data_IF_275968254969
#
_entry.id   IF_275968254969
#
_cell.length_a   1.000
_cell.length_b   1.000
_cell.length_c   1.000
_cell.angle_alpha   90.00
_cell.angle_beta   90.00
_cell.angle_gamma   90.00
#
_symmetry.space_group_name_H-M   'P 1'
#
loop_
_entity.id
_entity.type
_entity.pdbx_description
1 polymer ?
#
# COMPACT_ATOMS: atom_id res chain seq x y z
N UNK A 1 -10.97 -4.83 -12.84
CA UNK A 1 -9.28 -4.46 -13.63
C UNK A 1 -9.71 -5.75 -14.67
N UNK A 2 -10.61 -7.11 -14.37
CA UNK A 2 -9.88 -7.79 -15.29
C UNK A 2 -11.20 -8.14 -16.16
N UNK A 3 -12.41 -7.41 -15.96
CA UNK A 3 -13.58 -6.97 -16.73
C UNK A 3 -13.46 -6.20 -17.57
N UNK A 4 -13.03 -4.67 -17.29
CA UNK A 4 -12.51 -3.73 -18.15
C UNK A 4 -11.43 -3.77 -19.05
N UNK A 5 -10.53 -4.99 -18.98
CA UNK A 5 -9.67 -5.45 -20.16
C UNK A 5 -10.13 -6.06 -20.76
N UNK A 6 -10.82 -7.00 -20.49
CA UNK A 6 -11.73 -7.98 -21.64
C UNK A 6 -13.27 -6.91 -21.94
N UNK A 7 -13.33 -6.25 -21.38
CA UNK A 7 -13.97 -4.91 -22.32
C UNK A 7 -13.33 -4.40 -23.63
N UNK A 8 -12.19 -3.86 -23.06
CA UNK A 8 -11.31 -3.22 -24.06
C UNK A 8 -10.81 -4.50 -24.74
N UNK A 9 -10.46 -5.08 -25.24
CA UNK A 9 -10.29 -6.19 -25.78
C UNK A 9 -11.47 -6.44 -26.84
N UNK A 10 -12.60 -6.86 -26.54
CA UNK A 10 -13.80 -6.90 -26.68
C UNK A 10 -14.00 -5.72 -28.04
N UNK A 11 -13.53 -4.22 -27.43
CA UNK A 11 -14.59 -2.98 -27.57
C UNK A 11 -13.28 -3.00 -29.15
N UNK A 12 -11.89 -3.04 -28.62
CA UNK A 12 -11.26 -2.98 -29.79
C UNK A 12 -10.52 -4.20 -31.20
N UNK A 13 -11.25 -5.27 -30.62
CA UNK A 13 -11.56 -6.47 -31.83
C UNK A 13 -13.03 -5.99 -32.60
N UNK A 14 -13.99 -5.82 -32.12
CA UNK A 14 -15.44 -5.50 -32.29
C UNK A 14 -15.46 -5.01 -33.91
N UNK A 15 -14.38 -4.09 -34.40
CA UNK A 15 -14.66 -3.65 -35.50
C UNK A 15 -14.23 -4.04 -36.59
N UNK A 16 -13.56 -5.66 -36.16
CA UNK A 16 -13.50 -6.79 -37.48
C UNK A 16 -14.62 -7.45 -37.84
N UNK A 17 -15.70 -7.22 -36.34
CA UNK A 17 -17.25 -7.65 -37.05
C UNK A 17 -17.50 -6.92 -38.35
N UNK A 18 -17.71 -5.69 -38.74
CA UNK A 18 -18.20 -4.93 -39.71
C UNK A 18 -17.48 -5.53 -41.33
N UNK A 19 -15.99 -5.90 -41.02
CA UNK A 19 -15.61 -6.05 -42.04
C UNK A 19 -15.27 -7.64 -42.72
N UNK A 20 -15.68 -8.60 -41.54
CA UNK A 20 -15.65 -9.87 -41.42
C UNK A 20 -17.47 -10.30 -41.45
N UNK A 21 -18.11 -9.53 -41.51
CA UNK A 21 -19.44 -9.93 -41.19
C UNK A 21 -20.67 -10.45 -42.26
N UNK A 22 -20.81 -12.01 -41.69
CA UNK A 22 -21.85 -12.33 -42.33
C UNK A 22 -23.32 -12.27 -42.06
N UNK A 23 -23.50 -11.66 -41.02
CA UNK A 23 -24.93 -11.09 -40.75
C UNK A 23 -25.24 -9.73 -40.35
N UNK A 24 -26.86 -9.17 -40.22
CA UNK A 24 -26.70 -7.64 -39.96
C UNK A 24 -26.24 -7.97 -38.44
N UNK A 25 -26.31 -8.69 -37.81
CA UNK A 25 -26.13 -9.00 -36.11
C UNK A 25 -24.58 -8.87 -35.86
N UNK A 26 -23.84 -8.75 -36.70
CA UNK A 26 -22.33 -8.69 -36.11
C UNK A 26 -21.88 -7.36 -35.98
N UNK A 27 -22.79 -6.13 -36.84
CA UNK A 27 -22.87 -5.05 -36.95
C UNK A 27 -23.48 -4.43 -35.75
N UNK A 28 -24.74 -5.02 -35.38
CA UNK A 28 -25.17 -4.90 -33.84
C UNK A 28 -24.09 -4.92 -32.50
N UNK A 29 -23.36 -6.15 -32.87
CA UNK A 29 -22.00 -6.37 -31.47
C UNK A 29 -20.95 -4.71 -31.40
N UNK A 30 -20.67 -4.81 -32.25
CA UNK A 30 -19.91 -3.28 -32.75
C UNK A 30 -21.03 -1.55 -31.89
N UNK A 31 -21.77 -1.75 -32.19
CA UNK A 31 -22.52 -0.86 -31.81
C UNK A 31 -22.97 -0.74 -30.60
N UNK A 32 -23.40 -2.30 -30.34
CA UNK A 32 -23.76 -2.00 -28.48
C UNK A 32 -22.42 -1.90 -27.63
N UNK A 33 -21.38 -2.21 -27.95
CA UNK A 33 -19.60 -1.77 -27.45
C UNK A 33 -19.78 -0.42 -27.52
N UNK A 34 -19.70 0.45 -28.51
CA UNK A 34 -19.91 1.80 -28.57
C UNK A 34 -20.89 2.79 -27.67
N UNK A 35 -22.01 2.22 -27.94
CA UNK A 35 -22.79 2.01 -26.48
C UNK A 35 -22.71 2.46 -25.18
N UNK A 36 -22.15 1.20 -24.59
CA UNK A 36 -21.46 1.19 -23.72
C UNK A 36 -20.53 1.91 -23.25
N UNK A 37 -20.02 2.06 -24.07
CA UNK A 37 -18.19 2.84 -23.99
C UNK A 37 -18.68 4.37 -23.57
N UNK A 38 -19.92 5.07 -24.55
CA UNK A 38 -20.56 6.26 -24.20
C UNK A 38 -21.08 6.64 -22.94
N UNK A 39 -21.47 5.38 -22.60
CA UNK A 39 -22.34 5.25 -21.16
C UNK A 39 -21.62 5.04 -19.94
N UNK A 40 -19.69 4.71 -20.43
CA UNK A 40 -19.12 4.66 -19.27
C UNK A 40 -18.61 6.32 -19.50
N UNK A 41 -18.63 6.43 -20.46
CA UNK A 41 -18.17 8.07 -20.51
C UNK A 41 -18.08 9.16 -19.79
N UNK A 42 -20.28 8.97 -19.90
CA UNK A 42 -20.82 9.54 -19.37
C UNK A 42 -21.16 9.52 -17.81
N UNK A 43 -21.10 7.82 -17.29
CA UNK A 43 -21.06 7.68 -16.15
C UNK A 43 -19.72 8.42 -15.63
N UNK A 44 -18.76 8.31 -16.30
CA UNK A 44 -17.03 9.00 -15.35
C UNK A 44 -17.27 10.64 -15.48
N UNK A 45 -17.83 10.89 -16.49
CA UNK A 45 -18.14 12.46 -16.06
C UNK A 45 -18.95 13.19 -15.32
N UNK A 46 -20.02 12.42 -15.46
CA UNK A 46 -21.11 12.61 -14.18
C UNK A 46 -20.54 12.18 -12.63
N UNK A 47 -19.53 11.30 -12.67
CA UNK A 47 -19.31 11.11 -10.97
C UNK A 47 -17.92 12.28 -10.81
N UNK A 48 -17.64 12.29 -11.83
CA UNK A 48 -15.95 13.39 -12.03
C UNK A 48 -16.56 14.84 -11.64
N UNK A 49 -17.89 15.23 -12.00
CA UNK A 49 -18.38 17.06 -11.82
C UNK A 49 -19.04 16.41 -10.24
N UNK A 50 -19.44 15.29 -9.44
CA UNK A 50 -19.89 15.38 -8.58
C UNK A 50 -19.11 15.43 -7.10
N UNK A 51 -17.67 14.71 -7.46
CA UNK A 51 -16.32 14.79 -6.76
C UNK A 51 -15.82 16.14 -6.87
N UNK A 52 -15.80 16.90 -7.74
CA UNK A 52 -15.34 18.23 -7.74
C UNK A 52 -15.88 19.49 -7.04
N UNK A 53 -17.72 19.26 -7.11
CA UNK A 53 -18.44 20.07 -6.82
C UNK A 53 -18.77 19.25 -4.90
N UNK A 54 -18.06 18.39 -4.62
CA UNK A 54 -18.34 17.76 -3.51
C UNK A 54 -17.20 18.27 -2.22
N UNK A 55 -17.97 18.64 -1.15
CA UNK A 55 -16.74 19.09 -0.32
C UNK A 55 -15.69 17.95 0.30
N UNK A 56 -14.15 18.98 0.10
CA UNK A 56 -13.11 17.59 0.62
C UNK A 56 -13.00 17.26 2.11
N UNK A 57 -13.56 16.36 2.26
CA UNK A 57 -12.58 15.90 3.84
C UNK A 57 -11.61 16.78 4.72
N UNK A 58 -11.84 17.54 5.65
CA UNK A 58 -10.61 17.91 6.09
C UNK A 58 -10.82 17.43 7.84
N UNK A 59 -9.74 17.34 8.31
CA UNK A 59 -8.82 16.65 8.71
C UNK A 59 -8.44 18.11 10.21
N UNK A 60 -8.53 18.09 11.20
CA UNK A 60 -7.63 18.57 12.21
C UNK A 60 -6.22 18.04 12.56
N UNK A 61 -6.31 17.09 11.70
CA UNK A 61 -4.53 16.30 11.20
C UNK A 61 -4.11 16.23 9.82
N UNK A 62 -2.69 16.50 9.99
CA UNK A 62 -2.31 16.03 8.65
C UNK A 62 -1.82 14.91 8.68
N UNK A 63 -1.67 14.04 7.43
CA UNK A 63 -1.00 12.78 7.06
C UNK A 63 0.28 13.21 6.44
N UNK A 64 1.10 12.56 6.71
CA UNK A 64 2.77 13.01 6.28
C UNK A 64 3.27 11.58 5.81
N UNK A 65 3.40 11.42 4.28
CA UNK A 65 3.70 10.45 3.76
C UNK A 65 5.02 10.32 3.35
N UNK A 66 5.75 9.37 3.32
CA UNK A 66 7.28 9.55 3.68
C UNK A 66 8.07 8.37 2.66
N UNK A 67 8.67 9.33 1.63
CA UNK A 67 9.42 8.52 0.64
C UNK A 67 10.95 8.38 0.88
N UNK A 68 11.20 7.03 1.50
CA UNK A 68 12.62 6.86 2.36
C UNK A 68 13.93 6.82 1.35
N UNK A 69 13.78 6.32 0.10
CA UNK A 69 14.85 5.92 -0.92
C UNK A 69 15.97 5.15 -0.29
N UNK A 70 15.97 4.68 0.26
CA UNK A 70 16.89 3.62 1.53
C UNK A 70 17.16 2.58 0.65
N UNK A 71 18.84 1.92 0.57
CA UNK A 71 19.23 0.64 -0.45
C UNK A 71 18.60 -0.29 0.17
N UNK A 72 18.02 -0.90 -0.97
CA UNK A 72 17.56 -3.03 -0.33
C UNK A 72 19.02 -3.54 0.36
N UNK A 73 19.92 -3.17 -0.01
CA UNK A 73 20.82 -3.76 0.42
C UNK A 73 20.93 -4.20 2.25
N UNK A 74 20.32 -2.59 2.60
CA UNK A 74 19.69 -2.79 4.37
C UNK A 74 19.23 -4.62 4.65
N UNK A 75 18.65 -5.24 3.72
CA UNK A 75 18.55 -6.90 4.21
C UNK A 75 19.50 -7.80 4.30
N UNK A 76 20.13 -7.17 3.64
CA UNK A 76 21.27 -7.83 3.44
C UNK A 76 22.72 -7.89 4.77
N UNK A 77 22.72 -6.97 4.61
CA UNK A 77 24.09 -6.23 5.67
C UNK A 77 23.33 -5.96 6.75
N UNK A 78 24.53 -6.23 7.81
CA UNK A 78 24.11 -5.61 9.32
C UNK A 78 24.25 -3.43 9.08
N UNK A 79 23.09 -3.47 8.85
CA UNK A 79 22.79 -1.79 9.06
C UNK A 79 22.73 -2.12 10.82
N UNK A 80 23.23 -0.55 11.03
CA UNK A 80 23.42 0.35 12.60
C UNK A 80 21.62 0.63 12.21
N UNK A 81 21.09 -0.13 13.27
CA UNK A 81 19.39 0.79 13.41
C UNK A 81 18.98 1.99 13.99
N UNK A 82 19.91 2.32 14.48
CA UNK A 82 19.57 3.63 15.14
C UNK A 82 19.92 4.69 14.34
N UNK A 83 20.95 4.36 13.08
CA UNK A 83 21.44 5.66 11.77
C UNK A 83 19.96 5.31 10.94
N UNK A 84 19.72 4.04 11.02
CA UNK A 84 17.95 3.82 10.29
C UNK A 84 16.76 4.66 10.54
N UNK A 85 16.77 4.79 12.15
CA UNK A 85 15.80 5.06 12.59
C UNK A 85 15.94 6.94 12.59
N UNK A 86 17.23 7.56 13.03
CA UNK A 86 17.88 8.73 12.46
C UNK A 86 17.49 9.08 11.74
N UNK A 87 17.68 8.82 9.83
CA UNK A 87 17.92 9.05 8.71
C UNK A 87 16.03 9.08 8.55
N UNK A 88 15.15 8.04 9.00
CA UNK A 88 13.53 8.25 8.99
C UNK A 88 12.72 9.34 9.06
N UNK A 89 13.25 9.38 10.46
CA UNK A 89 13.16 10.73 11.69
C UNK A 89 13.45 12.00 10.85
N UNK A 90 14.84 12.45 10.00
CA UNK A 90 14.97 13.43 9.40
C UNK A 90 14.18 13.49 8.40
N UNK A 91 13.74 12.75 7.66
CA UNK A 91 13.10 12.65 5.91
C UNK A 91 11.50 13.32 6.55
N UNK A 92 11.59 12.34 7.74
CA UNK A 92 10.01 12.96 7.90
C UNK A 92 9.91 14.73 8.89
N UNK A 93 10.68 15.30 9.05
CA UNK A 93 11.08 16.45 9.38
C UNK A 93 9.36 16.47 10.08
N UNK A 94 9.48 16.57 11.50
CA UNK A 94 7.96 16.25 12.77
C UNK A 94 8.01 17.86 13.07
N UNK A 95 6.83 18.38 12.61
CA UNK A 95 6.47 20.28 13.23
C UNK A 95 6.18 19.49 15.16
N UNK A 96 6.86 20.63 15.65
CA UNK A 96 6.51 20.84 16.81
C UNK A 96 5.53 20.07 17.48
N UNK A 97 4.28 21.50 16.64
CA UNK A 97 3.22 22.23 17.56
C UNK A 97 2.01 21.45 16.39
N UNK A 98 2.21 20.73 15.17
CA UNK A 98 1.34 20.04 14.58
C UNK A 98 0.76 18.94 14.70
N UNK A 99 -0.38 18.06 14.34
CA UNK A 99 -1.06 16.96 14.55
C UNK A 99 -0.57 16.42 13.10
N UNK A 100 0.13 15.27 13.38
CA UNK A 100 0.94 15.06 12.35
C UNK A 100 0.49 13.13 12.42
N UNK A 101 -0.17 12.30 11.07
CA UNK A 101 0.12 10.77 10.86
C UNK A 101 1.15 10.65 11.03
N UNK A 102 2.68 10.16 10.71
CA UNK A 102 3.65 9.54 9.82
C UNK A 102 3.13 8.22 9.13
N UNK A 103 3.61 8.36 8.06
CA UNK A 103 3.53 6.98 7.37
C UNK A 103 4.71 6.06 6.71
N UNK A 104 5.35 5.87 7.23
CA UNK A 104 6.78 4.73 6.69
C UNK A 104 6.40 4.26 6.04
N UNK A 105 7.51 3.58 5.03
CA UNK A 105 7.08 2.22 3.88
C UNK A 105 7.26 1.01 4.99
N UNK A 106 7.13 -0.07 3.98
CA UNK A 106 7.24 -1.68 4.22
C UNK A 106 8.57 -2.06 4.76
N UNK A 107 8.94 -2.55 6.08
CA UNK A 107 10.11 -3.21 6.10
C UNK A 107 11.07 -2.31 5.79
N UNK A 108 10.99 -1.04 6.67
CA UNK A 108 11.83 -0.01 6.77
C UNK A 108 13.48 -0.34 7.70
N UNK A 109 13.09 -0.91 8.79
CA UNK A 109 13.33 -1.02 9.59
C UNK A 109 14.10 -2.75 9.76
N UNK A 110 15.02 -3.51 8.88
CA UNK A 110 15.37 -4.86 8.82
C UNK A 110 15.65 -5.25 10.73
N UNK A 111 15.29 -6.62 10.62
CA UNK A 111 16.49 -6.98 12.27
C UNK A 111 15.53 -6.40 13.37
N UNK A 112 14.50 -4.99 13.39
CA UNK A 112 13.59 -4.81 14.28
C UNK A 112 12.62 -5.27 14.52
N UNK A 113 12.14 -6.17 15.34
CA UNK A 113 10.50 -6.65 15.37
C UNK A 113 10.04 -5.57 15.95
N UNK A 114 8.57 -4.75 15.84
CA UNK A 114 7.64 -4.84 16.57
C UNK A 114 7.58 -4.82 17.88
N UNK A 115 7.47 -5.96 19.12
CA UNK A 115 7.73 -5.96 19.81
C UNK A 115 9.34 -5.58 20.65
N UNK A 116 10.31 -5.23 20.19
CA UNK A 116 11.26 -4.57 20.22
C UNK A 116 11.95 -3.29 20.14
N UNK A 117 10.83 -3.13 19.15
CA UNK A 117 10.68 -0.86 18.95
C UNK A 117 10.57 -0.27 19.71
N UNK A 118 10.10 -0.49 21.53
CA UNK A 118 9.96 0.61 22.72
C UNK A 118 11.55 0.43 23.29
N UNK A 119 12.98 -0.67 22.63
CA UNK A 119 14.26 -0.20 23.04
C UNK A 119 14.74 1.47 22.60
N UNK A 120 13.62 1.66 21.45
CA UNK A 120 14.49 3.29 20.61
C UNK A 120 13.44 4.24 21.04
N UNK A 121 12.98 4.31 22.26
CA UNK A 121 11.67 5.37 22.41
C UNK A 121 12.74 6.35 22.95
N UNK A 122 13.32 6.81 23.40
CA UNK A 122 14.31 7.67 23.70
C UNK A 122 14.84 8.01 22.59
N UNK A 123 14.78 7.82 21.39
CA UNK A 123 15.61 8.75 20.33
C UNK A 123 14.22 9.15 19.58
N UNK A 124 12.74 8.62 19.39
CA UNK A 124 11.80 8.62 19.19
C UNK A 124 10.68 9.99 20.24
N UNK A 125 11.14 9.63 21.06
CA UNK A 125 10.73 11.30 22.18
C UNK A 125 11.53 11.97 21.93
N UNK A 126 12.67 12.22 21.21
CA UNK A 126 13.39 13.71 20.75
C UNK A 126 12.44 14.27 19.94
N UNK A 127 11.98 13.51 19.14
CA UNK A 127 11.48 14.23 17.51
C UNK A 127 10.00 13.89 17.39
N UNK A 128 9.44 13.33 18.24
CA UNK A 128 7.69 12.56 18.29
C UNK A 128 7.23 13.41 19.51
N UNK A 129 5.68 13.66 19.85
CA UNK A 129 5.60 14.40 20.50
C UNK A 129 4.06 13.83 21.00
N UNK A 130 3.05 13.98 21.61
CA UNK A 130 1.74 13.46 22.21
C UNK A 130 0.55 14.13 20.70
N UNK A 131 1.03 14.90 19.74
CA UNK A 131 0.38 15.02 18.62
C UNK A 131 1.07 14.60 17.26
N UNK A 132 1.60 13.39 17.67
CA UNK A 132 2.02 12.34 16.34
C UNK A 132 1.84 10.96 16.72
N UNK A 133 0.95 10.53 15.58
CA UNK A 133 1.19 9.01 15.41
C UNK A 133 2.48 8.46 14.14
N UNK A 134 2.80 7.19 14.67
CA UNK A 134 3.56 6.49 13.46
C UNK A 134 3.00 5.37 12.91
N UNK A 135 2.86 5.23 11.54
CA UNK A 135 2.31 4.23 10.98
C UNK A 135 3.69 3.91 10.04
N UNK A 136 4.26 2.38 10.25
CA UNK A 136 5.35 1.89 9.40
C UNK A 136 4.64 0.17 9.34
N UNK A 137 6.10 -0.15 7.99
CA UNK A 137 6.19 -1.83 7.91
C UNK A 137 7.09 -2.09 8.77
N UNK A 138 6.57 -3.07 9.61
CA UNK A 138 7.52 -3.77 10.44
C UNK A 138 7.12 -5.46 10.92
N UNK A 139 8.55 -5.67 11.07
CA UNK A 139 8.54 -7.36 11.16
C UNK A 139 7.75 -7.48 12.56
N UNK A 140 6.92 -8.26 12.63
CA UNK A 140 6.62 -8.99 14.27
C UNK A 140 6.76 -10.49 14.50
N UNK A 141 6.53 -10.80 15.76
CA UNK A 141 6.33 -12.36 15.84
C UNK A 141 5.39 -12.57 17.32
N UNK A 142 4.86 -13.80 17.08
CA UNK A 142 3.79 -14.27 17.65
C UNK A 142 4.08 -15.79 18.07
N UNK A 143 3.70 -16.13 19.19
CA UNK A 143 4.63 -17.91 19.87
C UNK A 143 2.65 -18.30 19.35
N UNK A 144 2.37 -18.76 18.45
CA UNK A 144 1.57 -20.07 18.33
C UNK A 144 1.47 -21.11 18.74
N UNK A 145 0.60 -22.19 19.07
CA UNK A 145 1.07 -23.53 18.89
C UNK A 145 2.30 -23.80 19.08
N UNK A 146 3.03 -23.37 20.19
CA UNK A 146 4.40 -23.81 20.68
C UNK A 146 5.78 -23.70 19.13
N UNK A 147 4.91 -22.74 18.63
CA UNK A 147 6.20 -22.41 17.67
C UNK A 147 6.21 -21.26 17.16
N UNK A 148 7.23 -20.26 17.45
CA UNK A 148 7.55 -19.09 16.50
C UNK A 148 7.28 -18.73 15.10
N UNK A 149 5.92 -17.71 15.04
CA UNK A 149 5.67 -16.67 13.66
C UNK A 149 6.12 -15.73 13.57
N UNK A 150 6.50 -16.04 12.35
CA UNK A 150 7.08 -14.04 12.06
C UNK A 150 6.01 -13.95 10.90
N UNK A 151 5.57 -12.52 10.53
CA UNK A 151 4.96 -11.51 10.51
C UNK A 151 5.38 -10.44 9.10
N UNK A 152 5.03 -10.00 8.44
CA UNK A 152 5.22 -8.94 7.82
C UNK A 152 3.91 -7.82 8.26
N UNK A 153 4.14 -6.68 8.69
CA UNK A 153 2.94 -6.32 9.64
C UNK A 153 3.07 -4.97 9.35
N UNK A 154 1.65 -4.43 9.44
CA UNK A 154 1.47 -2.77 9.30
C UNK A 154 1.18 -1.98 10.68
N UNK A 155 1.82 -1.66 11.24
CA UNK A 155 1.60 -1.12 12.59
C UNK A 155 1.55 0.36 12.91
N UNK A 156 0.84 0.62 14.25
CA UNK A 156 0.21 1.72 14.26
C UNK A 156 0.95 1.99 15.90
N UNK A 157 1.77 3.37 15.80
CA UNK A 157 2.23 3.26 17.29
C UNK A 157 2.09 4.70 17.92
N UNK A 158 1.91 5.28 18.75
CA UNK A 158 1.72 6.26 19.52
C UNK A 158 3.28 7.03 19.59
N UNK A 159 3.58 8.30 20.09
CA UNK A 159 4.99 8.81 20.01
C UNK A 159 5.50 7.99 20.89
N UNK A 160 5.00 7.64 22.30
CA UNK A 160 5.67 6.43 23.10
C UNK A 160 6.56 5.13 22.80
N UNK A 161 5.65 5.06 21.31
CA UNK A 161 5.90 3.78 21.10
C UNK A 161 4.93 2.40 21.69
N UNK A 162 3.79 2.77 21.99
CA UNK A 162 2.61 1.87 22.95
C UNK A 162 2.16 1.61 21.13
N UNK A 163 1.91 0.41 20.82
CA UNK A 163 1.39 -0.57 19.75
C UNK A 163 -0.08 -0.15 20.03
N UNK A 164 -0.85 0.87 19.22
CA UNK A 164 -1.92 0.87 19.23
C UNK A 164 -2.92 -0.15 18.62
N UNK A 165 -2.39 -0.53 17.11
CA UNK A 165 -3.22 -1.85 15.89
C UNK A 165 -1.66 -2.13 15.23
N UNK A 166 -2.25 -3.22 15.22
CA UNK A 166 -1.49 -3.74 13.85
C UNK A 166 -2.34 -4.67 12.99
N UNK A 167 -1.73 -5.30 11.75
CA UNK A 167 -2.20 -5.71 10.81
C UNK A 167 -1.18 -6.50 10.13
N UNK A 168 -1.29 -7.91 10.06
CA UNK A 168 -0.68 -9.12 9.89
C UNK A 168 -0.84 -9.04 7.92
N UNK A 169 -0.11 -9.28 7.13
CA UNK A 169 0.20 -9.32 6.00
C UNK A 169 -0.80 -10.55 5.50
N UNK A 170 -1.94 -10.52 4.55
CA UNK A 170 -2.82 -12.23 4.54
C UNK A 170 -2.61 -12.12 3.13
N UNK A 171 -1.77 -11.81 2.03
CA UNK A 171 -1.70 -11.71 0.65
C UNK A 171 0.00 -11.91 0.90
N UNK A 172 0.77 -12.80 0.89
CA UNK A 172 2.01 -13.42 1.11
C UNK A 172 2.58 -13.29 -0.68
N UNK A 173 4.02 -12.71 -0.81
CA UNK A 173 4.62 -13.00 -2.18
C UNK A 173 4.78 -14.39 -2.43
N UNK A 174 4.64 -14.84 -3.52
CA UNK A 174 5.00 -16.73 -3.25
C UNK A 174 6.62 -16.55 -3.58
N UNK A 175 7.57 -16.93 -3.21
CA UNK A 175 8.87 -17.28 -3.07
C UNK A 175 9.95 -16.16 -2.66
N UNK A 176 9.01 -14.99 -2.45
CA UNK A 176 9.71 -13.87 -2.14
C UNK A 176 9.26 -14.35 -0.05
N UNK A 177 8.24 -14.41 0.14
CA UNK A 177 7.94 -14.03 1.54
C UNK A 177 7.84 -15.78 1.94
N UNK A 178 6.97 -16.38 1.10
CA UNK A 178 7.33 -17.52 1.30
C UNK A 178 7.63 -18.62 0.47
N UNK A 179 8.12 -19.85 0.97
CA UNK A 179 7.89 -21.09 0.07
C UNK A 179 7.12 -21.92 -0.51
N UNK A 180 6.27 -21.79 -1.67
CA UNK A 180 5.17 -22.71 -2.21
C UNK A 180 5.92 -24.20 -1.97
N UNK A 181 5.36 -25.08 -1.16
CA UNK A 181 5.68 -26.43 -1.29
C UNK A 181 7.07 -26.95 -0.67
N UNK A 182 6.92 -25.88 0.66
CA UNK A 182 8.54 -25.28 1.23
C UNK A 182 9.13 -26.69 2.11
N UNK A 183 8.41 -27.82 2.43
CA UNK A 183 9.10 -29.07 2.18
C UNK A 183 9.72 -30.04 1.06
N UNK A 184 9.32 -29.58 0.21
CA UNK A 184 10.25 -30.18 -0.81
C UNK A 184 11.22 -28.92 -1.17
N UNK A 185 11.50 -28.02 -1.65
CA UNK A 185 12.07 -27.05 -1.62
C UNK A 185 13.28 -26.51 -0.68
N UNK A 186 12.94 -26.93 0.34
CA UNK A 186 13.91 -26.58 1.14
C UNK A 186 15.18 -27.77 1.39
N UNK A 187 14.40 -28.63 0.60
CA UNK A 187 15.40 -30.25 -0.07
C UNK A 187 16.43 -29.69 -0.69
N UNK A 188 16.17 -28.73 -2.16
CA UNK A 188 17.00 -28.50 -3.40
C UNK A 188 17.86 -27.39 -2.41
N UNK A 189 17.70 -26.56 -1.32
CA UNK A 189 18.68 -25.62 -0.91
C UNK A 189 17.70 -23.75 -1.53
N UNK A 190 16.54 -24.19 -1.78
CA UNK A 190 16.16 -23.15 -2.06
C UNK A 190 15.61 -21.99 -0.78
N UNK A 191 15.89 -20.72 -0.66
CA UNK A 191 15.76 -20.25 0.16
C UNK A 191 14.30 -19.04 0.15
N UNK A 192 13.98 -18.48 0.66
CA UNK A 192 13.18 -17.38 0.15
C UNK A 192 13.74 -15.92 0.45
N UNK A 193 13.48 -14.78 -0.37
CA UNK A 193 14.25 -14.08 -1.00
C UNK A 193 14.74 -12.97 0.17
N UNK A 194 13.20 -12.33 1.04
CA UNK A 194 12.96 -11.38 1.88
C UNK A 194 13.03 -11.49 3.29
N UNK A 195 13.38 -13.28 3.23
CA UNK A 195 14.00 -13.18 4.85
C UNK A 195 14.61 -14.30 4.94
N UNK A 196 15.72 -13.81 5.89
CA UNK A 196 16.98 -14.96 5.78
C UNK A 196 16.49 -15.79 7.03
N UNK A 197 15.85 -16.38 7.94
CA UNK A 197 15.38 -16.70 8.70
C UNK A 197 14.32 -18.00 8.49
N UNK A 198 13.18 -17.70 8.16
CA UNK A 198 12.16 -18.46 8.21
C UNK A 198 11.12 -17.75 6.93
N UNK A 199 9.99 -18.36 6.51
CA UNK A 199 8.98 -18.07 5.85
C UNK A 199 7.96 -16.91 6.26
N UNK A 200 7.40 -16.18 5.99
CA UNK A 200 6.16 -15.35 6.61
C UNK A 200 5.21 -16.15 7.25
N UNK A 201 4.32 -16.17 8.04
CA UNK A 201 3.38 -16.65 7.99
C UNK A 201 1.85 -15.44 7.88
N UNK A 202 1.25 -16.27 7.07
CA UNK A 202 -0.10 -15.56 6.63
C UNK A 202 -0.48 -14.72 7.98
N UNK A 203 -1.38 -13.13 7.73
CA UNK A 203 -2.70 -12.65 8.54
C UNK A 203 -3.79 -13.86 8.26
N UNK A 204 -4.46 -13.48 9.47
CA UNK A 204 -5.72 -14.06 9.79
C UNK A 204 -6.79 -13.60 8.59
N UNK A 205 -7.26 -12.39 8.72
CA UNK A 205 -7.99 -11.60 7.71
C UNK A 205 -7.56 -10.40 7.96
N UNK A 206 -8.20 -9.37 6.77
CA UNK A 206 -8.25 -8.23 6.42
C UNK A 206 -8.67 -7.32 6.62
N UNK A 207 -8.61 -6.44 7.80
CA UNK A 207 -10.09 -5.98 8.44
C UNK A 207 -9.74 -4.46 8.37
N UNK A 208 -10.64 -3.91 8.53
CA UNK A 208 -10.75 -2.33 8.49
C UNK A 208 -10.05 -1.59 9.67
N UNK A 209 -9.10 -1.39 9.93
CA UNK A 209 -8.31 -0.61 11.18
C UNK A 209 -8.87 0.52 11.86
N UNK A 210 -9.46 0.52 12.58
CA UNK A 210 -9.96 2.15 13.97
C UNK A 210 -8.83 2.32 14.30
N UNK A 211 -8.71 3.58 14.16
CA UNK A 211 -7.71 4.85 14.89
C UNK A 211 -8.48 5.63 15.94
N UNK A 212 -8.28 5.05 16.85
CA UNK A 212 -9.12 6.13 17.81
C UNK A 212 -8.20 6.84 19.51
N UNK A 213 -7.52 7.88 18.76
CA UNK A 213 -6.71 8.41 20.13
C UNK A 213 -6.98 9.85 20.11
N UNK A 214 -6.96 10.29 21.34
CA UNK A 214 -7.39 11.79 21.52
C UNK A 214 -7.00 13.04 20.70
N UNK A 215 -6.33 12.55 19.98
CA UNK A 215 -6.00 13.89 18.79
C UNK A 215 -6.59 13.20 17.10
N UNK A 216 -6.59 12.17 17.12
CA UNK A 216 -6.99 11.10 15.72
C UNK A 216 -8.20 10.16 16.06
N UNK A 217 -8.89 10.61 15.03
CA UNK A 217 -10.37 9.54 14.78
C UNK A 217 -10.24 9.20 13.28
N UNK A 218 -9.88 7.92 13.02
CA UNK A 218 -10.18 7.84 11.38
C UNK A 218 -9.97 6.31 11.69
N UNK A 219 -10.59 5.75 10.43
CA UNK A 219 -10.98 4.27 9.55
C UNK A 219 -9.97 4.32 8.53
N UNK A 220 -8.94 2.76 8.71
CA UNK A 220 -8.21 3.06 7.67
C UNK A 220 -8.41 1.28 6.82
N UNK A 221 -8.04 0.73 5.91
CA UNK A 221 -8.08 -0.29 5.15
C UNK A 221 -6.29 -0.17 5.03
N UNK A 222 -5.78 -1.31 5.81
CA UNK A 222 -4.45 -1.17 5.35
C UNK A 222 -4.00 -2.47 4.48
N UNK A 223 -3.19 -1.63 3.86
CA UNK A 223 -2.77 -3.10 2.80
C UNK A 223 -0.84 -2.67 2.41
N UNK A 224 -0.45 -3.88 2.60
CA UNK A 224 1.00 -4.25 2.08
C UNK A 224 1.65 -4.67 0.92
N UNK A 225 2.14 -3.98 0.61
CA UNK A 225 2.92 -3.94 -0.65
C UNK A 225 1.95 -4.90 -1.78
N UNK A 226 2.67 -5.54 -2.22
CA UNK A 226 1.44 -6.66 -3.38
C UNK A 226 0.03 -7.02 -3.36
N UNK A 227 -0.53 -6.46 -1.92
CA UNK A 227 -2.10 -6.42 -1.95
C UNK A 227 -2.61 -5.96 -2.23
N UNK A 228 -2.05 -4.84 -2.47
CA UNK A 228 -2.83 -3.39 -3.52
C UNK A 228 -3.25 -3.75 -4.89
N UNK A 229 -2.47 -5.27 -5.31
CA UNK A 229 -3.16 -5.51 -6.87
C UNK A 229 -4.09 -6.24 -7.37
N UNK A 230 -4.42 -6.79 -5.73
CA UNK A 230 -5.80 -7.42 -5.67
C UNK A 230 -7.09 -6.95 -6.15
N UNK A 231 -7.63 -7.12 -7.30
CA UNK A 231 -9.13 -6.50 -7.96
C UNK A 231 -10.46 -7.26 -7.33
N UNK A 232 -11.56 -6.71 -6.40
CA UNK A 232 -12.44 -7.06 -5.96
C UNK A 232 -12.18 -8.06 -4.81
N UNK A 233 -11.48 -7.93 -4.96
CA UNK A 233 -10.91 -8.89 -2.98
C UNK A 233 -10.83 -8.39 -1.97
N UNK A 234 -10.22 -6.92 -1.82
CA UNK A 234 -9.97 -6.67 -0.44
C UNK A 234 -11.06 -5.74 0.19
N UNK A 235 -12.00 -5.57 -0.47
CA UNK A 235 -12.88 -5.05 0.46
C UNK A 235 -14.26 -5.63 0.53
N UNK A 236 -14.62 -5.94 2.21
CA UNK A 236 -15.64 -6.51 2.05
C UNK A 236 -17.15 -5.43 2.88
N UNK A 237 -16.26 -4.13 3.04
CA UNK A 237 -17.65 -3.51 3.67
C UNK A 237 -16.34 -1.76 3.43
N UNK A 238 -17.12 -0.58 2.89
CA UNK A 238 -16.17 -0.02 1.97
C UNK A 238 -16.60 1.30 3.43
N UNK A 239 -16.68 1.50 5.26
CA UNK A 239 -16.85 1.92 6.02
C UNK A 239 -15.18 2.47 6.69
N UNK A 240 -14.79 2.84 5.72
CA UNK A 240 -13.48 3.44 6.02
C UNK A 240 -13.40 4.82 5.25
N UNK A 241 -12.29 5.42 6.02
CA UNK A 241 -11.93 6.77 4.94
C UNK A 241 -10.83 6.37 4.29
N UNK A 242 -9.86 5.72 4.49
CA UNK A 242 -8.61 5.83 3.36
C UNK A 242 -7.99 4.58 2.78
N UNK A 243 -7.57 4.01 1.70
CA UNK A 243 -6.46 2.95 1.38
C UNK A 243 -5.48 3.67 2.53
N UNK A 244 -4.64 2.96 2.99
CA UNK A 244 -3.15 3.47 3.23
C UNK A 244 -2.14 1.90 2.59
N UNK A 245 -1.08 2.19 2.30
CA UNK A 245 -0.58 1.25 1.09
C UNK A 245 0.80 1.71 1.41
N UNK A 246 1.27 0.45 2.06
CA UNK A 246 2.84 0.85 2.41
C UNK A 246 3.71 -0.13 1.26
N UNK A 247 4.63 0.08 1.11
CA UNK A 247 5.52 -0.48 -0.50
C UNK A 247 6.98 -0.61 0.02
N UNK A 248 7.63 -1.68 -0.29
CA UNK A 248 8.96 -2.11 -0.90
C UNK A 248 9.43 -2.23 -2.06
N UNK A 249 9.52 -1.15 -2.90
CA UNK A 249 9.62 -1.64 -4.12
C UNK A 249 11.03 -1.57 -5.11
N UNK A 250 11.71 -1.28 -4.25
CA UNK A 250 13.28 -1.96 -4.33
C UNK A 250 13.50 -3.23 -5.13
N UNK A 251 12.48 -4.49 -4.29
CA UNK A 251 12.65 -5.54 -5.31
C UNK A 251 12.28 -5.40 -6.42
N UNK A 252 11.91 -4.63 -6.91
CA UNK A 252 11.55 -4.97 -8.52
C UNK A 252 12.78 -4.43 -9.21
N UNK A 253 14.08 -3.78 -8.60
CA UNK A 253 15.68 -3.33 -9.21
C UNK A 253 14.89 -1.72 -10.43
N UNK A 254 15.68 -1.70 -11.43
CA UNK A 254 15.47 -0.74 -12.16
C UNK A 254 14.84 -0.71 -13.46
N UNK A 255 13.44 -1.24 -13.21
CA UNK A 255 12.35 -2.36 -14.43
C UNK A 255 11.54 -1.49 -14.01
N UNK A 256 10.65 -1.91 -15.15
CA UNK A 256 9.24 -0.99 -15.18
C UNK A 256 8.25 -1.29 -13.97
N UNK A 257 8.76 -2.45 -13.23
CA UNK A 257 7.98 -2.89 -12.00
C UNK A 257 7.49 -2.04 -10.86
N UNK A 258 7.94 -1.02 -10.38
CA UNK A 258 7.53 -0.11 -9.47
C UNK A 258 6.35 0.63 -10.47
N UNK A 259 6.50 0.85 -11.44
CA UNK A 259 5.87 1.97 -12.50
C UNK A 259 4.06 0.75 -11.94
N UNK A 260 4.65 0.11 -12.48
CA UNK A 260 3.35 -1.05 -13.01
C UNK A 260 2.71 -1.46 -11.18
N UNK A 261 3.64 -1.46 -10.34
CA UNK A 261 2.67 -1.70 -9.19
C UNK A 261 2.11 -0.47 -8.99
N UNK A 262 2.42 0.69 -8.76
CA UNK A 262 1.70 1.57 -8.55
C UNK A 262 0.36 2.08 -9.27
N UNK A 263 0.48 1.74 -10.30
CA UNK A 263 -0.99 1.69 -10.87
C UNK A 263 -2.00 1.37 -10.61
N UNK A 264 -1.92 -0.18 -9.60
CA UNK A 264 -2.55 -0.70 -8.92
C UNK A 264 -3.51 0.29 -7.84
N UNK A 265 -2.65 1.36 -7.30
CA UNK A 265 -3.13 2.04 -6.24
C UNK A 265 -4.21 2.95 -7.18
N UNK A 266 -3.77 3.82 -8.53
CA UNK A 266 -4.52 3.90 -8.91
C UNK A 266 -6.09 3.16 -9.46
N UNK A 267 -6.24 2.20 -9.71
CA UNK A 267 -6.95 1.03 -9.84
C UNK A 267 -8.06 1.43 -8.38
N UNK A 268 -7.00 0.88 -7.49
CA UNK A 268 -7.93 0.71 -6.12
C UNK A 268 -8.49 1.48 -5.80
N UNK A 269 -7.99 2.95 -6.13
CA UNK A 269 -8.66 4.54 -5.35
C UNK A 269 -10.41 4.40 -6.48
N UNK A 270 -10.15 4.02 -7.42
CA UNK A 270 -11.20 4.30 -8.40
C UNK A 270 -12.38 2.82 -8.03
N UNK A 271 -11.82 1.86 -7.76
CA UNK A 271 -12.32 0.71 -7.57
C UNK A 271 -13.33 0.78 -6.12
N UNK A 272 -13.09 1.40 -4.81
CA UNK A 272 -13.11 2.00 -3.61
C UNK A 272 -13.94 3.36 -3.57
N UNK A 273 -13.81 3.92 -4.44
CA UNK A 273 -13.90 5.33 -4.41
C UNK A 273 -13.60 6.39 -3.14
N UNK A 274 -12.27 5.64 -2.82
CA UNK A 274 -11.81 6.21 -1.29
C UNK A 274 -10.27 6.61 -1.82
N UNK A 275 -9.94 7.39 -1.48
CA UNK A 275 -8.52 8.04 -1.75
C UNK A 275 -7.46 6.69 -1.15
N UNK A 276 -6.22 7.01 -1.71
CA UNK A 276 -5.00 5.67 -1.83
C UNK A 276 -3.94 6.66 -1.27
N UNK A 277 -3.80 6.56 -0.23
CA UNK A 277 -1.92 6.96 0.51
C UNK A 277 -1.27 5.75 0.62
N UNK A 278 -0.09 6.52 -0.48
CA UNK A 278 0.83 5.24 -0.85
C UNK A 278 2.29 5.78 -0.30
N UNK A 279 2.84 5.25 0.36
CA UNK A 279 4.07 5.03 0.91
C UNK A 279 4.88 3.89 0.38
N UNK A 280 6.29 4.18 -0.33
CA UNK A 280 6.49 3.59 -0.54
C UNK A 280 8.61 3.92 -0.92
N UNK A 281 9.32 2.76 -0.56
CA UNK A 281 10.63 3.07 -0.80
C UNK A 281 11.22 2.21 -2.01
N UNK A 282 12.00 3.32 -2.34
CA UNK A 282 12.65 3.13 -3.87
C UNK A 282 11.05 3.02 -5.10
N UNK A 283 9.99 3.57 -4.33
CA UNK A 283 8.80 3.13 -5.32
C UNK A 283 8.15 4.83 -5.50
N UNK A 284 6.77 4.97 -6.27
CA UNK A 284 6.49 5.87 -6.23
C UNK A 284 5.22 6.37 -4.92
N UNK A 285 5.39 7.02 -3.69
CA UNK A 285 4.71 7.31 -2.89
C UNK A 285 3.55 8.99 -3.66
N UNK A 286 2.95 8.77 -3.46
CA UNK A 286 1.70 9.63 -3.72
C UNK A 286 0.15 9.45 -3.18
N UNK A 287 -0.65 10.56 -3.35
CA UNK A 287 -2.18 10.34 -2.77
C UNK A 287 -2.95 10.44 -4.42
N UNK A 288 -3.47 9.60 -4.48
CA UNK A 288 -4.20 8.85 -5.45
C UNK A 288 -5.89 9.55 -5.19
N UNK A 289 -6.82 10.32 -5.39
CA UNK A 289 -8.06 10.30 -5.48
C UNK A 289 -8.99 9.37 -5.63
N UNK A 290 -10.01 9.61 -5.09
CA UNK A 290 -11.29 8.57 -5.45
C UNK A 290 -11.38 8.48 -7.48
N UNK A 291 -11.31 9.29 -7.84
CA UNK A 291 -11.44 9.39 -9.47
C UNK A 291 -9.79 8.85 -10.30
N UNK A 292 -9.13 8.71 -9.32
CA UNK A 292 -7.85 7.94 -9.83
C UNK A 292 -6.63 8.74 -10.32
N UNK A 293 -7.30 10.36 -9.78
CA UNK A 293 -6.38 11.29 -9.85
C UNK A 293 -4.87 11.05 -9.11
N UNK A 294 -4.25 11.13 -9.48
CA UNK A 294 -2.31 11.87 -8.72
C UNK A 294 -2.76 12.87 -8.67
N UNK A 295 -2.80 13.30 -7.28
CA UNK A 295 -2.58 14.87 -6.44
C UNK A 295 -1.46 15.47 -6.44
N UNK A 296 -0.33 14.28 -5.66
CA UNK A 296 0.52 14.68 -5.34
C UNK A 296 1.75 12.94 -5.09
N UNK A 297 2.71 13.66 -5.40
CA UNK A 297 4.07 12.62 -5.59
C UNK A 297 5.21 12.74 -5.54
N UNK A 298 5.99 11.52 -4.91
CA UNK A 298 7.33 11.81 -4.96
C UNK A 298 8.05 10.70 -5.94
N UNK A 299 8.34 11.15 -6.71
CA UNK A 299 9.16 9.88 -7.84
C UNK A 299 10.09 9.13 -7.53
N UNK A 300 10.08 7.98 -7.70
CA UNK A 300 10.93 7.20 -8.06
C UNK A 300 12.80 7.25 -7.68
N UNK A 301 13.41 6.94 -6.65
CA UNK A 301 14.60 6.76 -5.96
C UNK A 301 14.91 8.39 -5.41
N UNK A 302 13.24 8.95 -4.82
CA UNK A 302 13.68 10.37 -4.22
C UNK A 302 13.42 9.96 -2.91
N UNK A 303 14.36 10.71 -1.88
CA UNK A 303 14.02 10.88 -0.55
C UNK A 303 13.14 12.44 -0.45
N UNK A 304 11.55 12.27 -0.02
CA UNK A 304 11.25 13.07 0.64
C UNK A 304 9.93 12.64 1.24
N UNK A 305 9.02 14.33 1.67
CA UNK A 305 7.58 13.20 1.95
C UNK A 305 5.92 14.50 1.27
N UNK A 306 5.39 13.56 1.58
CA UNK A 306 4.07 14.59 0.76
C UNK A 306 3.10 14.83 1.91
N UNK A 307 2.50 15.84 1.97
CA UNK A 307 1.61 16.01 3.46
C UNK A 307 -0.24 16.15 2.66
N UNK A 308 -1.46 14.70 3.16
CA UNK A 308 -2.50 15.25 2.83
C UNK A 308 -3.14 15.49 3.95
#
# INVERSE_FOLDING_TARGET
TYSFNLFCISLFTSPSLIILRKKKKDAGVFIAFLIITISFYAFGSKNFKIFNDGETIKHEFKIRIISSNISIDRFYNDVDPIQGIEDLIKISSPPENEKVIFIWPEGILPGIFQEELAQYKEIFNEAFSENHLIILGIDSKSKEDQSLKYFNSFSVFDHDLNLINSYNKVNLVPFGEFLPFEKILKKTGIKTITNNYQSYSNGKVREIMEINQKNFSLKILPLICYEIIYSGRIFRDNDFDYIINISEDGWFGNSVGPKQHFIHSIYRAIESGKYVLRSSNNGITAIVNPLGVVEKQVDLNRSDFIDF
#
